data_IF_718883614537
#
_entry.id   IF_718883614537
#
_cell.length_a   1.000
_cell.length_b   1.000
_cell.length_c   1.000
_cell.angle_alpha   90.00
_cell.angle_beta   90.00
_cell.angle_gamma   90.00
#
_symmetry.space_group_name_H-M   'P 1'
#
loop_
_entity.id
_entity.type
_entity.pdbx_description
1 polymer ?
#
# COMPACT_ATOMS: atom_id res chain seq x y z
N UNK A 1 0.05 25.47 -35.89
CA UNK A 1 1.64 26.36 -35.76
C UNK A 1 1.70 26.33 -33.99
N UNK A 2 2.72 26.19 -33.66
CA UNK A 2 4.42 25.62 -34.07
C UNK A 2 4.37 25.13 -32.37
N UNK A 3 4.45 23.81 -32.11
CA UNK A 3 5.95 23.64 -31.91
C UNK A 3 6.36 24.14 -30.70
N UNK A 4 6.86 22.22 -29.62
CA UNK A 4 8.38 21.65 -29.90
C UNK A 4 9.14 22.93 -28.72
N UNK A 5 9.76 22.69 -27.38
CA UNK A 5 11.00 21.63 -27.63
C UNK A 5 11.12 22.00 -26.05
N UNK A 6 11.22 20.81 -25.25
CA UNK A 6 12.67 19.33 -25.07
C UNK A 6 13.68 20.06 -25.19
N UNK A 7 14.44 19.50 -23.52
CA UNK A 7 15.84 18.93 -23.67
C UNK A 7 17.00 20.05 -23.75
N UNK A 8 17.83 20.27 -22.66
CA UNK A 8 18.91 19.81 -22.53
C UNK A 8 19.55 20.59 -20.89
N UNK A 9 19.64 19.50 -19.83
CA UNK A 9 20.66 18.33 -19.70
C UNK A 9 21.82 18.78 -20.28
N UNK A 10 22.61 18.51 -18.89
CA UNK A 10 24.12 17.76 -19.00
C UNK A 10 25.70 19.01 -18.81
N UNK A 11 25.77 19.57 -17.80
CA UNK A 11 27.35 19.56 -17.51
C UNK A 11 27.55 19.96 -16.19
N UNK A 12 28.30 19.39 -15.17
CA UNK A 12 29.79 19.00 -15.17
C UNK A 12 30.34 18.16 -14.44
N UNK A 13 30.71 17.00 -14.27
CA UNK A 13 31.81 15.99 -13.75
C UNK A 13 31.98 16.10 -12.65
N UNK A 14 31.83 15.13 -12.02
CA UNK A 14 33.59 13.76 -11.99
C UNK A 14 34.11 14.09 -11.28
N UNK A 15 34.54 13.56 -10.27
CA UNK A 15 35.20 13.93 -9.47
C UNK A 15 35.85 12.83 -8.80
N UNK A 16 36.36 11.51 -9.78
CA UNK A 16 36.86 9.68 -9.23
C UNK A 16 38.25 10.84 -8.38
N UNK A 17 38.98 9.57 -7.46
CA UNK A 17 39.81 10.15 -6.42
C UNK A 17 40.15 9.18 -5.92
N UNK A 18 40.41 8.06 -6.19
CA UNK A 18 41.71 7.13 -5.81
C UNK A 18 42.49 7.56 -4.82
N UNK A 19 43.09 7.09 -3.92
CA UNK A 19 44.76 7.66 -3.44
C UNK A 19 44.60 6.21 -2.35
N UNK A 20 45.36 5.47 -2.48
CA UNK A 20 45.63 4.05 -1.74
C UNK A 20 47.29 4.74 -1.21
N UNK A 21 47.33 4.84 0.00
CA UNK A 21 48.67 4.63 0.49
C UNK A 21 49.27 3.58 1.36
N UNK A 22 49.72 3.18 1.19
CA UNK A 22 50.83 1.89 1.52
C UNK A 22 51.72 2.68 2.53
N UNK A 23 51.48 2.02 3.59
CA UNK A 23 53.00 3.15 4.98
C UNK A 23 52.99 1.92 5.98
N UNK A 24 54.30 1.26 5.36
CA UNK A 24 54.80 0.09 6.08
C UNK A 24 56.13 0.23 6.76
N UNK A 25 55.93 0.56 8.02
CA UNK A 25 57.60 0.58 8.98
C UNK A 25 57.40 -0.36 10.22
N UNK A 26 58.02 -1.45 10.31
CA UNK A 26 58.51 -2.57 11.44
C UNK A 26 59.51 -1.38 12.69
N UNK A 27 59.39 -2.22 13.34
CA UNK A 27 60.41 -1.73 14.21
C UNK A 27 60.12 -2.71 16.12
N UNK A 28 61.22 -3.50 15.72
CA UNK A 28 61.31 -4.40 16.97
C UNK A 28 62.51 -3.57 18.04
N UNK A 29 61.39 -3.69 19.69
CA UNK A 29 62.85 -4.11 20.52
C UNK A 29 62.42 -4.81 21.77
N UNK A 30 63.09 -6.02 22.04
CA UNK A 30 62.97 -6.98 23.07
C UNK A 30 63.55 -5.80 24.21
N UNK A 31 63.01 -6.62 25.65
CA UNK A 31 63.01 -7.80 26.19
C UNK A 31 62.83 -7.68 27.19
N UNK A 32 62.14 -8.77 28.27
CA UNK A 32 62.34 -9.73 29.49
C UNK A 32 61.80 -9.82 30.49
N UNK A 33 60.86 -11.09 30.56
CA UNK A 33 60.57 -11.96 31.43
C UNK A 33 59.47 -12.14 31.96
N UNK A 34 58.66 -12.94 33.05
CA UNK A 34 57.39 -13.15 33.38
C UNK A 34 57.77 -13.96 34.94
N UNK A 35 56.96 -12.62 35.57
CA UNK A 35 56.11 -13.32 36.86
C UNK A 35 55.33 -12.86 37.43
N UNK A 36 54.20 -13.36 38.07
CA UNK A 36 53.19 -12.59 39.32
C UNK A 36 51.67 -12.29 38.66
N UNK A 37 50.93 -12.73 38.93
CA UNK A 37 49.66 -12.43 38.51
C UNK A 37 49.12 -11.10 39.88
N UNK A 38 47.87 -10.63 39.04
CA UNK A 38 46.53 -10.02 39.80
C UNK A 38 46.49 -8.31 39.97
N UNK A 39 45.22 -7.98 39.42
CA UNK A 39 44.05 -6.59 39.75
C UNK A 39 44.95 -5.50 39.80
N UNK A 40 44.14 -4.97 38.85
CA UNK A 40 43.27 -4.07 39.04
C UNK A 40 42.60 -2.74 37.87
N UNK A 41 41.84 -2.43 37.54
CA UNK A 41 41.24 -1.63 36.59
C UNK A 41 41.89 0.01 36.76
N UNK A 42 41.76 0.51 35.22
CA UNK A 42 41.80 2.53 35.62
C UNK A 42 43.35 2.88 35.11
N UNK A 43 43.49 4.14 34.26
CA UNK A 43 42.32 4.58 33.52
C UNK A 43 43.27 5.21 32.78
N UNK A 44 42.92 5.87 31.33
CA UNK A 44 42.99 6.98 30.46
C UNK A 44 42.16 6.89 29.27
N UNK A 45 41.44 7.31 29.01
CA UNK A 45 40.96 8.64 28.55
C UNK A 45 39.74 8.68 28.82
N UNK A 46 38.79 9.09 29.67
CA UNK A 46 37.13 9.57 29.48
C UNK A 46 37.45 10.86 29.74
N UNK A 47 36.00 11.70 29.24
CA UNK A 47 34.90 11.35 29.00
C UNK A 47 34.09 11.69 27.24
N UNK A 48 33.59 11.37 26.59
CA UNK A 48 32.85 12.26 25.38
C UNK A 48 31.07 12.19 25.90
N UNK A 49 31.37 12.66 27.35
CA UNK A 49 30.05 12.77 28.12
C UNK A 49 29.63 13.72 27.91
N UNK A 50 30.81 15.16 27.86
CA UNK A 50 29.95 15.86 27.69
C UNK A 50 29.36 17.04 26.50
N UNK A 51 29.82 16.12 25.39
CA UNK A 51 29.52 16.63 24.39
C UNK A 51 28.27 15.80 24.15
N UNK A 52 27.83 14.47 24.65
CA UNK A 52 26.72 14.02 24.44
C UNK A 52 25.72 14.58 25.33
N UNK A 53 25.99 14.88 26.58
CA UNK A 53 24.90 15.78 27.21
C UNK A 53 24.62 16.74 27.27
N UNK A 54 25.37 17.80 26.52
CA UNK A 54 24.74 19.13 26.07
C UNK A 54 24.02 18.73 24.52
N UNK A 55 24.44 17.56 23.61
CA UNK A 55 23.38 17.06 22.37
C UNK A 55 22.38 16.45 22.77
N UNK A 56 22.16 15.61 24.19
CA UNK A 56 20.98 14.78 24.25
C UNK A 56 19.94 16.17 25.20
N UNK A 57 20.45 17.15 25.48
CA UNK A 57 20.12 18.30 25.96
C UNK A 57 19.09 19.43 25.30
N UNK A 58 20.24 19.44 24.12
CA UNK A 58 19.23 19.85 22.54
C UNK A 58 18.52 19.17 22.11
N UNK A 59 18.68 17.77 21.86
CA UNK A 59 17.70 16.45 21.26
C UNK A 59 16.51 16.82 21.88
N UNK A 60 16.48 16.42 23.08
CA UNK A 60 14.90 16.67 24.30
C UNK A 60 14.20 18.10 23.80
N UNK A 61 15.37 18.91 23.39
CA UNK A 61 14.42 20.66 22.63
C UNK A 61 13.93 20.09 21.54
N UNK A 62 14.80 19.71 20.63
CA UNK A 62 14.38 19.34 19.16
C UNK A 62 13.20 18.45 19.15
N UNK A 63 12.90 17.40 20.11
CA UNK A 63 11.99 16.13 19.94
C UNK A 63 10.49 16.65 20.37
N UNK A 64 10.67 17.69 21.57
CA UNK A 64 9.36 18.43 22.35
C UNK A 64 8.80 19.39 21.13
N UNK A 65 9.44 20.20 20.14
CA UNK A 65 9.31 21.06 19.30
C UNK A 65 8.23 20.49 17.92
N UNK A 66 8.85 19.64 17.59
CA UNK A 66 9.02 18.37 16.88
C UNK A 66 7.33 17.80 17.08
N UNK A 67 7.72 17.00 18.12
CA UNK A 67 5.74 16.93 18.72
C UNK A 67 4.77 17.82 18.88
N UNK A 68 5.25 19.17 19.40
CA UNK A 68 4.45 19.91 19.18
C UNK A 68 4.13 20.78 17.94
N UNK A 69 5.13 20.66 16.90
CA UNK A 69 4.41 21.08 15.33
C UNK A 69 3.16 19.64 14.84
N UNK A 70 3.63 18.39 15.19
CA UNK A 70 2.97 17.45 14.29
C UNK A 70 1.76 17.55 15.20
N UNK A 71 1.62 17.57 16.27
CA UNK A 71 0.51 18.07 17.46
C UNK A 71 -0.67 18.88 17.04
N UNK A 72 -0.07 20.09 16.46
CA UNK A 72 -0.67 21.25 16.02
C UNK A 72 -0.85 21.63 14.76
N UNK A 73 -0.71 20.35 13.89
CA UNK A 73 -1.21 20.07 12.55
C UNK A 73 -2.19 19.64 12.33
N UNK A 74 -3.14 19.46 11.76
CA UNK A 74 -4.64 19.40 11.32
C UNK A 74 -4.06 18.15 10.12
N UNK A 75 -3.09 17.90 9.54
CA UNK A 75 -2.43 16.81 8.88
C UNK A 75 -2.23 15.31 9.56
N UNK A 76 -1.18 16.11 10.46
CA UNK A 76 -0.96 14.74 11.34
C UNK A 76 -1.22 14.37 12.67
N UNK A 77 -2.20 15.51 13.27
CA UNK A 77 -3.13 15.30 14.56
C UNK A 77 -3.60 13.62 14.67
N UNK A 78 -4.17 13.26 13.66
CA UNK A 78 -5.05 11.80 13.72
C UNK A 78 -3.73 10.63 13.60
N UNK A 79 -2.15 11.17 13.38
CA UNK A 79 -1.35 10.03 12.60
C UNK A 79 -1.29 9.42 14.18
N UNK A 80 -0.77 8.80 14.59
CA UNK A 80 -0.07 7.62 15.85
C UNK A 80 2.08 8.08 15.38
N UNK A 81 2.32 9.33 15.62
CA UNK A 81 3.65 9.28 14.65
C UNK A 81 4.73 9.58 16.40
N UNK A 82 5.43 8.69 16.63
CA UNK A 82 6.70 8.69 17.40
C UNK A 82 7.22 9.50 16.98
N UNK A 83 8.36 10.29 17.36
CA UNK A 83 10.07 11.06 17.15
C UNK A 83 10.13 10.68 18.05
N UNK A 84 12.00 10.44 17.60
CA UNK A 84 12.97 10.30 18.34
C UNK A 84 14.06 10.70 17.68
N UNK A 85 15.08 11.67 18.63
CA UNK A 85 16.16 12.66 18.05
C UNK A 85 17.56 12.06 18.96
N UNK A 86 18.48 11.75 17.83
CA UNK A 86 19.47 11.67 18.54
C UNK A 86 20.97 12.43 17.58
N UNK A 87 21.57 13.15 18.40
CA UNK A 87 22.87 13.79 17.85
C UNK A 87 22.07 14.55 17.03
N UNK A 88 21.12 15.25 16.76
CA UNK A 88 20.36 16.11 15.47
C UNK A 88 19.93 15.34 15.27
N UNK A 89 19.83 14.08 14.57
CA UNK A 89 18.79 13.56 13.42
C UNK A 89 18.01 12.47 14.10
N UNK A 90 16.96 12.88 13.24
CA UNK A 90 15.13 13.01 13.91
C UNK A 90 14.99 11.54 13.00
N UNK A 91 14.04 10.62 13.96
CA UNK A 91 13.50 9.27 13.31
C UNK A 91 12.06 9.74 13.55
N UNK A 92 11.62 9.55 12.43
CA UNK A 92 9.90 9.66 12.38
C UNK A 92 9.29 7.91 12.47
N UNK A 93 8.56 7.42 13.31
CA UNK A 93 8.07 6.82 13.13
C UNK A 93 6.09 6.51 13.27
N UNK A 94 5.99 4.94 12.82
CA UNK A 94 4.54 4.72 13.34
C UNK A 94 3.80 4.84 12.25
N UNK A 95 2.60 5.07 12.31
CA UNK A 95 1.35 5.36 11.07
C UNK A 95 0.31 5.71 11.16
N UNK A 96 0.81 6.80 9.65
CA UNK A 96 -0.32 8.03 8.87
C UNK A 96 -1.23 7.39 8.05
N UNK A 97 -2.09 8.14 8.21
CA UNK A 97 -3.27 7.65 7.06
C UNK A 97 -3.64 7.89 5.88
N UNK A 98 -2.38 8.50 5.52
CA UNK A 98 -2.22 9.20 4.20
C UNK A 98 -1.03 9.09 3.59
N UNK A 99 -0.23 9.29 2.86
CA UNK A 99 1.14 9.76 2.37
C UNK A 99 1.25 11.46 2.36
N UNK A 100 -0.11 12.16 2.34
CA UNK A 100 -0.03 13.49 3.01
C UNK A 100 0.78 13.68 4.20
N UNK A 101 0.11 13.04 4.55
CA UNK A 101 0.09 13.45 6.48
C UNK A 101 1.74 12.44 6.52
N UNK A 102 2.27 11.63 6.11
CA UNK A 102 3.70 11.33 5.55
C UNK A 102 4.51 12.70 5.82
N UNK A 103 4.30 13.00 4.61
CA UNK A 103 4.98 14.05 4.03
C UNK A 103 5.42 15.87 5.20
N UNK A 104 3.79 15.71 5.30
CA UNK A 104 3.62 16.90 6.49
C UNK A 104 4.24 16.38 7.43
N UNK A 105 4.27 15.30 8.08
CA UNK A 105 5.20 15.27 9.29
C UNK A 105 6.86 15.34 8.84
N UNK A 106 7.41 14.87 7.28
CA UNK A 106 8.59 15.04 7.43
C UNK A 106 8.99 16.92 6.94
N UNK A 107 8.35 17.33 6.50
CA UNK A 107 7.86 18.51 6.31
C UNK A 107 8.45 19.82 7.73
N UNK A 108 7.29 19.31 8.83
CA UNK A 108 7.30 20.05 9.49
C UNK A 108 8.36 19.29 10.61
N UNK A 109 8.82 17.87 10.74
CA UNK A 109 10.41 18.06 11.46
C UNK A 109 11.33 18.74 10.52
N UNK A 110 11.90 18.97 9.21
CA UNK A 110 12.56 19.80 8.93
C UNK A 110 12.88 21.32 8.87
N UNK A 111 11.90 21.90 9.27
CA UNK A 111 11.10 23.26 9.96
C UNK A 111 12.15 23.42 11.35
N UNK A 112 12.27 22.41 12.01
CA UNK A 112 12.96 22.91 13.27
C UNK A 112 14.27 22.85 13.21
N UNK A 113 14.58 23.91 13.66
CA UNK A 113 16.34 24.76 13.20
C UNK A 113 16.89 23.42 14.29
N UNK A 114 17.89 23.16 14.13
CA UNK A 114 19.51 22.17 14.30
C UNK A 114 18.86 20.97 13.71
N UNK A 115 18.08 20.18 13.09
CA UNK A 115 18.19 19.11 12.49
C UNK A 115 18.93 18.99 11.59
N UNK A 116 19.74 17.79 11.45
CA UNK A 116 20.81 17.71 11.09
C UNK A 116 20.11 16.29 9.70
N UNK A 117 19.58 15.56 10.06
CA UNK A 117 18.81 14.51 9.10
C UNK A 117 17.67 13.97 9.90
N UNK A 118 17.02 13.14 8.88
CA UNK A 118 15.17 12.79 9.27
C UNK A 118 15.47 11.61 8.42
N UNK A 119 15.31 11.00 9.20
CA UNK A 119 14.45 9.49 9.13
C UNK A 119 13.26 9.09 9.35
N UNK A 120 12.81 9.30 8.14
CA UNK A 120 10.88 8.45 7.78
C UNK A 120 10.70 7.54 7.68
N UNK A 121 10.34 6.73 8.71
CA UNK A 121 10.09 5.55 8.80
C UNK A 121 8.35 5.19 8.72
N UNK A 122 7.81 6.50 9.08
CA UNK A 122 6.56 6.68 8.86
C UNK A 122 5.67 5.58 8.05
N UNK A 123 4.55 4.47 8.13
CA UNK A 123 4.29 3.83 7.76
C UNK A 123 2.78 4.49 7.20
N UNK A 124 2.15 4.48 6.02
CA UNK A 124 1.47 5.23 5.60
C UNK A 124 0.93 3.97 3.80
N UNK A 125 -0.60 4.32 3.73
CA UNK A 125 -1.06 3.94 2.67
C UNK A 125 -0.52 4.42 1.26
N UNK A 126 0.00 4.26 0.58
CA UNK A 126 0.50 5.34 -0.86
C UNK A 126 -0.59 5.05 -1.49
N UNK A 127 -0.88 6.52 -2.20
CA UNK A 127 -1.78 6.71 -3.02
C UNK A 127 -1.39 5.40 -4.27
N UNK A 128 -0.56 5.09 -4.59
CA UNK A 128 -0.10 3.84 -5.83
C UNK A 128 -1.22 2.27 -5.15
N UNK A 129 -0.73 2.39 -3.88
CA UNK A 129 -1.76 1.01 -3.23
C UNK A 129 -3.21 1.34 -3.56
N UNK A 130 -3.44 2.35 -3.19
CA UNK A 130 -5.15 2.74 -3.71
C UNK A 130 -5.39 2.88 -4.78
N UNK A 131 -4.65 3.39 -5.84
CA UNK A 131 -5.05 3.13 -6.78
C UNK A 131 -4.90 1.97 -7.44
N UNK A 132 -4.20 0.67 -7.48
CA UNK A 132 -3.79 -0.32 -7.42
C UNK A 132 -5.43 -1.17 -7.26
N UNK A 133 -5.70 -0.90 -6.19
CA UNK A 133 -6.63 -1.69 -5.57
C UNK A 133 -7.94 -1.19 -5.86
N UNK A 134 -8.42 0.33 -6.66
CA UNK A 134 -9.44 0.64 -6.93
C UNK A 134 -9.32 0.32 -8.77
N UNK A 135 -8.20 0.14 -9.68
CA UNK A 135 -8.01 -0.04 -10.29
C UNK A 135 -8.15 -1.62 -10.49
N UNK A 136 -7.80 -2.96 -9.78
CA UNK A 136 -8.34 -3.96 -9.60
C UNK A 136 -9.40 -4.46 -9.16
N UNK A 137 -10.28 -3.09 -8.48
CA UNK A 137 -11.68 -3.53 -8.51
C UNK A 137 -12.76 -2.88 -9.59
N UNK A 138 -11.52 -1.69 -10.29
CA UNK A 138 -12.34 -1.44 -11.32
C UNK A 138 -12.28 -2.55 -12.62
N UNK A 139 -11.25 -3.52 -12.73
CA UNK A 139 -10.55 -4.16 -13.66
C UNK A 139 -11.63 -5.48 -14.08
N UNK A 140 -12.06 -6.06 -12.31
CA UNK A 140 -12.62 -6.98 -11.75
C UNK A 140 -14.02 -6.48 -11.98
N UNK A 141 -14.68 -5.89 -11.70
CA UNK A 141 -15.89 -5.26 -11.80
C UNK A 141 -16.35 -5.20 -13.50
N UNK A 142 -15.24 -4.49 -14.13
CA UNK A 142 -15.72 -4.87 -15.33
C UNK A 142 -15.42 -6.38 -16.30
N UNK A 143 -14.76 -7.12 -15.85
CA UNK A 143 -14.60 -8.17 -15.87
C UNK A 143 -15.72 -9.20 -15.79
N UNK A 144 -16.42 -9.20 -14.68
CA UNK A 144 -17.51 -9.47 -14.13
C UNK A 144 -18.92 -9.02 -14.32
N UNK A 145 -19.24 -7.70 -15.09
CA UNK A 145 -19.94 -7.39 -15.80
C UNK A 145 -19.79 -7.90 -17.30
N UNK A 146 -18.37 -7.97 -18.33
CA UNK A 146 -18.30 -8.40 -19.56
C UNK A 146 -18.94 -9.84 -19.25
N UNK A 147 -18.34 -10.93 -18.38
CA UNK A 147 -18.64 -11.92 -18.11
C UNK A 147 -20.44 -12.17 -17.93
N UNK A 148 -21.05 -11.36 -16.97
CA UNK A 148 -22.48 -11.31 -16.68
C UNK A 148 -23.07 -11.30 -17.97
N UNK A 149 -22.68 -10.32 -18.87
CA UNK A 149 -23.24 -10.01 -19.91
C UNK A 149 -23.36 -11.31 -21.02
N UNK A 150 -22.22 -11.96 -21.05
CA UNK A 150 -22.04 -13.40 -22.10
C UNK A 150 -22.97 -14.21 -21.23
N UNK A 151 -22.99 -14.72 -20.16
CA UNK A 151 -24.14 -15.59 -19.36
C UNK A 151 -25.69 -15.31 -19.54
N UNK A 152 -25.63 -13.98 -19.44
CA UNK A 152 -27.26 -13.06 -20.38
C UNK A 152 -27.36 -13.74 -21.21
N UNK A 153 -26.16 -13.63 -22.24
CA UNK A 153 -26.55 -13.80 -23.61
C UNK A 153 -26.65 -15.05 -24.33
N UNK A 154 -26.22 -16.09 -23.67
CA UNK A 154 -26.03 -17.42 -23.86
C UNK A 154 -27.29 -18.01 -22.87
N UNK A 155 -27.66 -18.12 -21.94
CA UNK A 155 -29.03 -18.11 -21.26
C UNK A 155 -30.32 -17.89 -22.75
N UNK A 156 -30.58 -16.70 -23.06
CA UNK A 156 -31.22 -16.22 -23.63
C UNK A 156 -31.38 -16.80 -24.98
N UNK A 157 -29.78 -17.02 -25.30
CA UNK A 157 -29.59 -17.98 -26.84
C UNK A 157 -30.46 -19.65 -26.58
N UNK A 158 -30.21 -20.07 -25.37
CA UNK A 158 -30.51 -21.10 -25.38
C UNK A 158 -32.41 -21.33 -24.34
N UNK A 159 -32.64 -20.19 -23.94
CA UNK A 159 -34.15 -20.11 -24.27
C UNK A 159 -34.56 -19.79 -24.70
N UNK A 160 -34.25 -19.26 -26.01
CA UNK A 160 -34.63 -19.27 -27.76
C UNK A 160 -34.48 -20.41 -28.21
N UNK A 161 -33.94 -21.07 -27.95
CA UNK A 161 -33.63 -22.88 -28.91
C UNK A 161 -34.41 -23.50 -28.40
N UNK A 162 -35.09 -23.23 -26.91
CA UNK A 162 -36.14 -24.51 -26.46
C UNK A 162 -37.55 -23.81 -26.80
N UNK A 163 -38.20 -25.24 -27.00
CA UNK A 163 -39.63 -24.98 -27.66
C UNK A 163 -40.84 -24.43 -26.60
N UNK A 164 -40.61 -24.67 -25.34
CA UNK A 164 -41.28 -24.54 -23.79
C UNK A 164 -40.81 -23.53 -23.61
N UNK A 165 -39.86 -22.37 -23.56
CA UNK A 165 -39.60 -21.74 -22.79
C UNK A 165 -39.23 -19.99 -23.95
N UNK A 166 -39.31 -20.24 -25.23
CA UNK A 166 -38.73 -19.44 -26.09
C UNK A 166 -40.42 -18.57 -26.40
N UNK A 167 -41.69 -19.25 -25.65
CA UNK A 167 -42.70 -18.52 -26.58
C UNK A 167 -43.24 -17.80 -25.05
N UNK A 168 -42.55 -17.86 -24.10
CA UNK A 168 -42.97 -16.97 -22.51
C UNK A 168 -41.69 -15.91 -22.43
N UNK A 169 -42.48 -14.43 -22.34
CA UNK A 169 -41.85 -12.98 -22.05
C UNK A 169 -40.67 -13.15 -20.84
N UNK A 170 -40.01 -13.70 -20.92
CA UNK A 170 -39.07 -14.44 -20.02
C UNK A 170 -37.61 -13.31 -19.36
N UNK A 171 -37.58 -12.19 -18.99
CA UNK A 171 -36.47 -11.18 -18.79
C UNK A 171 -35.37 -12.17 -17.81
N UNK A 172 -34.40 -12.12 -18.54
CA UNK A 172 -33.06 -12.53 -17.91
C UNK A 172 -32.22 -11.59 -17.73
N UNK A 173 -31.92 -11.47 -16.28
CA UNK A 173 -30.74 -10.75 -15.49
C UNK A 173 -29.60 -11.22 -15.16
N UNK A 174 -28.45 -11.28 -15.17
CA UNK A 174 -27.18 -11.73 -14.58
C UNK A 174 -26.46 -10.77 -13.51
N UNK A 175 -26.46 -11.13 -12.61
CA UNK A 175 -25.24 -9.45 -11.41
C UNK A 175 -24.65 -11.00 -10.77
N UNK A 176 -23.16 -10.60 -10.82
CA UNK A 176 -22.41 -11.59 -9.85
C UNK A 176 -22.12 -12.66 -10.21
N UNK A 177 -22.52 -13.29 -11.25
CA UNK A 177 -23.11 -14.76 -11.69
C UNK A 177 -24.80 -15.54 -10.84
N UNK A 178 -25.41 -14.51 -10.24
CA UNK A 178 -26.54 -14.82 -10.05
C UNK A 178 -27.88 -14.40 -11.12
N UNK A 179 -28.11 -15.41 -11.71
CA UNK A 179 -29.26 -15.16 -12.65
C UNK A 179 -30.39 -14.92 -12.14
N UNK A 180 -31.37 -13.91 -12.03
CA UNK A 180 -32.37 -13.64 -12.36
C UNK A 180 -33.08 -13.51 -13.32
N UNK A 181 -34.51 -14.54 -13.13
CA UNK A 181 -35.83 -14.99 -13.91
C UNK A 181 -36.81 -13.93 -13.51
N UNK A 182 -37.11 -13.86 -14.41
CA UNK A 182 -38.43 -12.50 -13.98
C UNK A 182 -39.57 -12.59 -15.46
N UNK A 183 -40.63 -13.29 -14.89
CA UNK A 183 -41.79 -13.47 -16.15
C UNK A 183 -42.65 -14.03 -15.63
N UNK A 184 -44.01 -14.78 -16.45
CA UNK A 184 -44.58 -15.81 -16.81
C UNK A 184 -44.38 -16.74 -17.54
N UNK A 185 -43.96 -18.07 -17.01
CA UNK A 185 -43.90 -19.60 -17.47
C UNK A 185 -45.44 -19.64 -18.00
N UNK A 186 -45.56 -21.01 -19.04
CA UNK A 186 -46.82 -21.86 -19.30
C UNK A 186 -46.94 -22.83 -18.31
N UNK A 187 -46.01 -23.52 -17.41
CA UNK A 187 -46.03 -24.27 -17.20
C UNK A 187 -44.96 -24.88 -15.79
N UNK A 188 -45.17 -25.54 -14.95
CA UNK A 188 -44.63 -25.76 -14.16
C UNK A 188 -42.88 -26.56 -14.73
N UNK A 189 -43.59 -27.51 -15.85
CA UNK A 189 -42.17 -28.40 -16.34
C UNK A 189 -41.29 -27.05 -17.23
N UNK A 190 -41.77 -26.23 -18.12
CA UNK A 190 -40.83 -25.33 -18.10
C UNK A 190 -40.14 -24.08 -17.25
N UNK A 191 -40.85 -23.78 -16.02
CA UNK A 191 -39.95 -23.42 -15.00
C UNK A 191 -38.63 -24.64 -14.60
N UNK A 192 -39.12 -25.42 -14.24
CA UNK A 192 -38.17 -26.40 -14.22
C UNK A 192 -36.65 -26.54 -15.04
N UNK A 193 -37.55 -26.68 -16.74
CA UNK A 193 -36.63 -26.73 -17.74
C UNK A 193 -35.49 -25.28 -17.78
N UNK A 194 -36.53 -23.93 -17.63
CA UNK A 194 -35.51 -22.79 -17.74
C UNK A 194 -34.48 -22.75 -16.38
N UNK A 195 -34.45 -23.45 -15.45
CA UNK A 195 -33.70 -23.42 -13.88
C UNK A 195 -32.58 -24.53 -14.46
N UNK A 196 -32.96 -25.61 -15.16
CA UNK A 196 -31.53 -26.39 -15.71
C UNK A 196 -30.98 -25.97 -16.75
N UNK A 197 -31.28 -25.51 -17.14
CA UNK A 197 -30.57 -24.45 -18.75
C UNK A 197 -29.93 -23.31 -17.77
N UNK A 198 -30.51 -22.55 -17.17
CA UNK A 198 -29.42 -21.90 -16.31
C UNK A 198 -28.55 -22.26 -16.12
N UNK A 199 -28.98 -23.29 -14.89
CA UNK A 199 -27.70 -23.87 -13.80
C UNK A 199 -26.43 -24.40 -14.98
N UNK A 200 -26.98 -24.95 -16.03
CA UNK A 200 -26.24 -25.66 -16.75
C UNK A 200 -25.04 -24.40 -17.52
N UNK A 201 -25.10 -23.20 -17.17
CA UNK A 201 -24.24 -21.99 -18.18
C UNK A 201 -23.36 -22.24 -16.97
N UNK A 202 -22.15 -22.20 -17.78
CA UNK A 202 -20.56 -22.12 -17.32
C UNK A 202 -20.48 -20.15 -16.62
N UNK A 203 -19.98 -20.43 -15.19
CA UNK A 203 -20.29 -19.11 -14.50
C UNK A 203 -21.48 -18.86 -13.82
N UNK A 204 -22.55 -19.77 -13.87
CA UNK A 204 -23.82 -19.62 -12.78
C UNK A 204 -23.70 -20.10 -11.13
N UNK A 205 -23.36 -18.75 -10.36
CA UNK A 205 -23.52 -19.73 -8.72
C UNK A 205 -24.92 -19.95 -8.81
N UNK A 206 -25.46 -19.08 -8.66
CA UNK A 206 -26.95 -19.56 -8.34
C UNK A 206 -28.28 -18.83 -9.42
N UNK A 207 -29.15 -19.60 -9.74
CA UNK A 207 -30.53 -18.91 -10.11
C UNK A 207 -31.60 -18.51 -9.08
N UNK A 208 -32.30 -17.37 -9.55
CA UNK A 208 -33.23 -16.88 -8.53
C UNK A 208 -34.38 -17.01 -9.70
N UNK A 209 -35.44 -17.65 -9.00
CA UNK A 209 -36.54 -17.64 -9.85
C UNK A 209 -37.82 -17.25 -8.96
N UNK A 210 -37.94 -16.86 -7.93
CA UNK A 210 -38.94 -15.82 -7.21
C UNK A 210 -39.28 -15.50 -8.24
N UNK A 211 -39.66 -14.54 -9.10
CA UNK A 211 -40.83 -13.81 -10.06
C UNK A 211 -40.39 -14.17 -11.07
N UNK A 212 -40.70 -15.71 -11.39
CA UNK A 212 -41.34 -16.78 -12.20
C UNK A 212 -42.81 -16.91 -11.63
N UNK A 213 -43.57 -16.50 -12.56
CA UNK A 213 -44.94 -16.57 -12.91
C UNK A 213 -45.44 -18.28 -13.49
N UNK A 214 -45.87 -19.06 -12.86
CA UNK A 214 -46.51 -20.38 -13.86
C UNK A 214 -47.98 -20.11 -13.68
N UNK A 215 -48.34 -19.75 -14.70
CA UNK A 215 -49.87 -19.79 -15.52
C UNK A 215 -50.47 -21.53 -15.09
N UNK A 216 -51.41 -21.16 -14.06
CA UNK A 216 -52.02 -22.30 -13.34
C UNK A 216 -52.96 -22.29 -15.14
N UNK A 217 -52.95 -23.55 -15.02
CA UNK A 217 -54.09 -24.16 -15.99
C UNK A 217 -54.49 -25.06 -15.32
N UNK A 218 -56.17 -24.44 -15.07
CA UNK A 218 -56.93 -24.87 -14.51
C UNK A 218 -57.74 -26.02 -15.60
#
# INVERSE_FOLDING_TARGET
MKLQTLELKRKTLIALGVAATLGMTAGMTACKRPDGQMSDSAAADAPKESASLGAALDDTGITAKVKENLSNDARTESAKIDVETNNGVVTLSGQADSAKAKDAAEELARNVAEVKGIDNRISAPSAIDDMSAKADSAASNAGEAVSDAMITTKVKASFAADDQVKATAIKVDTDDGVVKLDGKVASDTARERAITIAKGINGVKSVDDDKLKVGSSS
#
